data_IF_633616060655
#
_entry.id   IF_633616060655
#
_cell.length_a   1.000
_cell.length_b   1.000
_cell.length_c   1.000
_cell.angle_alpha   90.00
_cell.angle_beta   90.00
_cell.angle_gamma   90.00
#
_symmetry.space_group_name_H-M   'P 1'
#
loop_
_entity.id
_entity.type
_entity.pdbx_description
1 polymer ?
#
# COMPACT_ATOMS: atom_id res chain seq x y z
N UNK A 1 -18.99 -16.80 14.31
CA UNK A 1 -18.33 -16.55 12.33
C UNK A 1 -17.18 -17.55 12.98
N UNK A 2 -16.37 -18.02 11.77
CA UNK A 2 -15.20 -18.73 11.82
C UNK A 2 -14.09 -17.34 11.72
N UNK A 3 -14.12 -16.82 11.90
CA UNK A 3 -12.77 -15.78 12.31
C UNK A 3 -12.80 -15.17 10.86
N UNK A 4 -13.72 -15.43 9.78
CA UNK A 4 -12.93 -15.14 8.40
C UNK A 4 -14.09 -14.00 8.07
N UNK A 5 -13.59 -12.88 7.39
CA UNK A 5 -14.31 -11.94 6.59
C UNK A 5 -14.39 -11.91 5.80
N UNK A 6 -15.59 -12.45 4.55
CA UNK A 6 -16.06 -12.35 3.65
C UNK A 6 -15.50 -11.82 2.20
N UNK A 7 -15.76 -10.64 2.33
CA UNK A 7 -15.42 -9.64 1.40
C UNK A 7 -14.01 -8.97 1.10
N UNK A 8 -13.48 -7.42 0.24
CA UNK A 8 -12.55 -7.61 -0.20
C UNK A 8 -12.09 -6.86 1.48
N UNK A 9 -10.61 -7.06 1.66
CA UNK A 9 -10.00 -6.24 2.87
C UNK A 9 -10.08 -4.71 3.00
N UNK A 10 -10.03 -4.10 1.92
CA UNK A 10 -10.43 -2.43 1.23
C UNK A 10 -11.74 -2.03 2.04
N UNK A 11 -12.68 -2.77 2.03
CA UNK A 11 -13.92 -2.69 2.69
C UNK A 11 -14.00 -2.59 4.21
N UNK A 12 -13.14 -3.54 4.65
CA UNK A 12 -13.36 -3.62 6.14
C UNK A 12 -12.83 -2.67 6.67
N UNK A 13 -12.05 -1.55 6.71
CA UNK A 13 -11.94 -0.06 6.71
C UNK A 13 -13.31 0.82 6.72
N UNK A 14 -14.04 0.27 6.05
CA UNK A 14 -15.89 1.36 5.48
C UNK A 14 -16.06 0.67 6.54
N UNK A 15 -16.34 -0.79 6.94
CA UNK A 15 -17.24 -0.85 7.57
C UNK A 15 -17.08 -1.23 8.88
N UNK A 16 -15.71 -1.01 9.89
CA UNK A 16 -15.15 -0.50 10.86
C UNK A 16 -15.67 0.81 11.00
N UNK A 17 -15.33 1.68 10.08
CA UNK A 17 -15.56 2.93 10.64
C UNK A 17 -16.93 3.45 10.66
N UNK A 18 -17.83 2.75 9.94
CA UNK A 18 -19.20 2.42 10.26
C UNK A 18 -20.21 2.16 11.36
N UNK A 19 -19.44 1.26 11.82
CA UNK A 19 -19.92 0.81 12.89
C UNK A 19 -18.82 0.64 13.95
N UNK A 20 -17.83 1.51 15.17
CA UNK A 20 -17.16 0.79 15.67
C UNK A 20 -16.98 0.08 17.18
N UNK A 21 -18.98 0.63 17.56
CA UNK A 21 -19.71 -0.31 18.62
C UNK A 21 -18.88 -2.05 18.34
N UNK A 22 -19.28 -2.65 16.83
CA UNK A 22 -18.95 -3.78 16.59
C UNK A 22 -17.60 -4.09 16.60
N UNK A 23 -16.75 -3.17 15.62
CA UNK A 23 -15.46 -3.61 15.29
C UNK A 23 -14.41 -3.73 16.63
N UNK A 24 -14.27 -2.22 16.95
CA UNK A 24 -13.86 -1.99 17.85
C UNK A 24 -14.61 -1.60 19.43
N UNK A 25 -15.08 -1.94 20.27
CA UNK A 25 -16.21 -1.69 21.32
C UNK A 25 -15.52 -1.31 22.98
N UNK A 26 -13.35 -1.62 22.53
CA UNK A 26 -12.59 -0.81 23.54
C UNK A 26 -12.06 0.59 23.12
N UNK A 27 -12.47 0.82 21.99
CA UNK A 27 -12.19 2.51 21.20
C UNK A 27 -13.01 3.74 21.77
N UNK A 28 -12.62 4.82 22.35
CA UNK A 28 -12.75 5.26 23.02
C UNK A 28 -14.02 6.31 21.48
N UNK A 29 -15.34 6.33 22.47
CA UNK A 29 -16.44 6.57 21.87
C UNK A 29 -16.38 8.19 21.12
N UNK A 30 -15.29 8.93 21.41
CA UNK A 30 -15.36 10.16 20.86
C UNK A 30 -13.69 9.91 20.15
N UNK A 31 -13.59 9.06 19.94
CA UNK A 31 -12.73 8.69 18.56
C UNK A 31 -13.11 9.02 17.56
N UNK A 32 -12.34 9.26 16.59
CA UNK A 32 -12.44 9.49 15.16
C UNK A 32 -12.55 8.16 14.56
N UNK A 33 -14.16 8.06 14.26
CA UNK A 33 -14.55 6.41 13.45
C UNK A 33 -13.56 5.71 12.76
N UNK A 34 -12.33 6.74 11.83
CA UNK A 34 -11.73 6.14 11.24
C UNK A 34 -10.62 5.52 11.72
N UNK A 35 -10.56 5.82 13.03
CA UNK A 35 -9.36 4.96 13.67
C UNK A 35 -10.01 3.79 14.10
N UNK A 36 -10.98 3.17 13.77
CA UNK A 36 -11.49 1.71 14.37
C UNK A 36 -11.06 1.31 12.51
N UNK A 37 -11.84 1.60 11.35
CA UNK A 37 -11.04 1.69 9.99
C UNK A 37 -9.70 1.16 9.96
N UNK A 38 -8.70 1.95 10.22
CA UNK A 38 -7.50 1.79 10.38
C UNK A 38 -6.87 0.68 11.12
N UNK A 39 -7.19 0.27 12.80
CA UNK A 39 -7.07 -0.82 13.25
C UNK A 39 -6.94 -2.12 12.77
N UNK A 40 -8.67 -2.05 12.22
CA UNK A 40 -8.91 -3.27 11.68
C UNK A 40 -8.27 -3.26 10.59
N UNK A 41 -8.08 -2.48 9.42
CA UNK A 41 -7.06 -2.87 8.10
C UNK A 41 -6.03 -3.48 8.86
N UNK A 42 -5.27 -2.65 9.90
CA UNK A 42 -3.60 -2.95 10.10
C UNK A 42 -3.58 -4.52 10.27
N UNK A 43 -4.55 -4.82 11.66
CA UNK A 43 -4.77 -5.87 11.90
C UNK A 43 -5.07 -7.16 11.17
N UNK A 44 -5.62 -7.06 10.02
CA UNK A 44 -6.04 -7.51 8.93
C UNK A 44 -5.21 -7.90 8.52
N UNK A 45 -4.32 -7.10 7.57
CA UNK A 45 -2.84 -7.20 7.06
C UNK A 45 -1.92 -7.74 7.73
N UNK A 46 -1.64 -7.67 9.12
CA UNK A 46 -1.24 -8.16 10.08
C UNK A 46 -1.07 -9.59 10.18
N UNK A 47 -1.92 -9.87 10.45
CA UNK A 47 -2.92 -11.28 10.49
C UNK A 47 -2.47 -12.39 8.92
N UNK A 48 -2.70 -11.40 7.63
CA UNK A 48 -2.62 -12.21 6.90
C UNK A 48 -1.03 -12.26 6.24
N UNK A 49 -0.25 -11.63 6.43
CA UNK A 49 0.99 -11.28 6.19
C UNK A 49 1.88 -12.35 7.54
N UNK A 50 1.41 -12.16 8.47
CA UNK A 50 1.87 -13.10 9.43
C UNK A 50 2.81 -11.92 10.22
N UNK A 51 2.80 -10.50 10.36
CA UNK A 51 3.70 -9.73 10.92
C UNK A 51 2.87 -8.84 11.76
N UNK A 52 3.81 -8.21 12.62
CA UNK A 52 3.35 -6.83 13.64
C UNK A 52 3.49 -5.92 12.64
N UNK A 53 2.12 -4.89 11.85
CA UNK A 53 1.95 -3.86 11.44
C UNK A 53 2.34 -2.69 12.76
N UNK A 54 3.53 -2.05 13.20
CA UNK A 54 3.60 -0.76 13.78
C UNK A 54 3.26 0.37 14.02
N UNK A 55 2.90 0.90 12.51
CA UNK A 55 2.86 2.32 12.14
C UNK A 55 2.28 1.94 10.92
N UNK A 56 1.06 2.95 11.00
CA UNK A 56 0.62 3.18 9.70
C UNK A 56 1.15 4.64 8.69
N UNK A 57 0.83 4.85 7.33
CA UNK A 57 1.00 6.27 6.85
C UNK A 57 -0.16 6.64 5.83
N UNK A 58 -1.25 6.85 6.11
CA UNK A 58 -2.58 7.65 5.08
C UNK A 58 -2.32 8.80 4.78
N UNK A 59 -2.80 8.88 3.29
CA UNK A 59 -2.29 9.82 2.30
C UNK A 59 -3.55 9.72 1.43
N UNK A 60 -4.26 11.01 1.15
CA UNK A 60 -5.19 11.12 0.24
C UNK A 60 -4.65 11.39 -0.96
N UNK A 61 -5.26 11.69 -2.31
CA UNK A 61 -5.26 11.80 -3.14
C UNK A 61 -4.85 13.01 -3.84
N UNK A 62 -5.05 14.26 -2.96
CA UNK A 62 -5.09 15.80 -2.75
C UNK A 62 -3.26 15.97 -1.94
N UNK A 63 -3.41 15.47 -0.80
CA UNK A 63 -2.08 14.78 -0.20
C UNK A 63 -0.61 14.50 -0.81
N UNK A 64 -1.33 13.41 -1.84
CA UNK A 64 0.01 12.81 -2.78
C UNK A 64 -0.05 13.57 -3.75
N UNK A 65 -0.16 14.65 -4.10
CA UNK A 65 -0.13 15.57 -5.28
C UNK A 65 0.57 16.93 -4.80
N UNK A 66 0.04 17.11 -3.49
CA UNK A 66 1.12 17.91 -2.90
C UNK A 66 2.22 17.63 -2.64
N UNK A 67 2.42 16.22 -1.72
CA UNK A 67 4.06 16.27 -1.02
C UNK A 67 5.05 15.82 -2.54
N UNK A 68 4.69 15.11 -3.82
CA UNK A 68 5.30 15.18 -4.77
C UNK A 68 5.67 16.56 -5.63
N UNK A 69 4.60 17.64 -5.53
CA UNK A 69 5.25 19.23 -5.81
C UNK A 69 6.04 19.31 -4.66
N UNK A 70 5.91 19.35 -3.16
CA UNK A 70 6.99 19.58 -2.81
C UNK A 70 8.24 19.44 -2.09
N UNK A 71 8.56 18.06 -3.15
CA UNK A 71 9.76 17.40 -3.51
C UNK A 71 10.52 18.10 -4.74
N UNK A 72 9.83 18.80 -5.66
CA UNK A 72 10.68 19.56 -6.72
C UNK A 72 9.62 18.63 -8.06
N UNK A 73 8.68 17.81 -7.91
CA UNK A 73 8.24 16.61 -8.45
C UNK A 73 8.72 15.10 -8.51
N UNK A 74 8.41 14.52 -9.66
CA UNK A 74 8.65 13.13 -9.53
C UNK A 74 9.21 12.45 -11.08
N UNK A 75 10.45 12.54 -11.33
CA UNK A 75 11.09 11.62 -12.20
C UNK A 75 10.15 10.41 -12.36
N UNK A 76 9.69 10.11 -13.81
CA UNK A 76 9.42 8.65 -13.97
C UNK A 76 9.56 8.14 -15.34
N UNK A 77 9.95 7.06 -15.75
CA UNK A 77 10.96 6.43 -16.83
C UNK A 77 9.41 5.56 -17.47
N UNK A 78 9.08 5.79 -18.24
CA UNK A 78 7.84 4.99 -19.11
C UNK A 78 8.37 4.34 -20.26
N UNK A 79 8.28 2.96 -20.32
CA UNK A 79 9.08 2.28 -21.45
C UNK A 79 7.83 2.69 -22.89
N UNK A 80 6.80 3.02 -23.25
CA UNK A 80 6.41 3.38 -24.03
C UNK A 80 4.72 5.01 -22.99
N UNK A 81 4.07 5.39 -24.51
CA UNK A 81 3.21 6.04 -24.35
C UNK A 81 2.08 5.73 -23.70
N UNK A 82 1.57 6.04 -22.07
CA UNK A 82 0.75 6.02 -21.76
C UNK A 82 -0.78 6.37 -21.84
N UNK A 83 -1.81 5.34 -22.86
CA UNK A 83 -3.05 6.19 -22.95
C UNK A 83 -4.32 5.74 -21.70
N UNK A 84 -4.93 6.36 -21.55
CA UNK A 84 -5.76 6.17 -20.79
C UNK A 84 -7.74 7.20 -20.83
N UNK A 85 -8.20 6.74 -22.16
CA UNK A 85 -9.09 7.32 -22.42
C UNK A 85 -10.26 7.33 -21.38
N UNK A 86 -10.71 6.41 -20.45
CA UNK A 86 -11.44 6.74 -19.62
C UNK A 86 -11.20 7.31 -18.60
N UNK A 87 -9.88 8.11 -18.33
CA UNK A 87 -9.14 8.29 -17.05
C UNK A 87 -9.89 9.53 -16.41
N UNK A 88 -10.74 9.63 -15.86
CA UNK A 88 -10.97 10.79 -14.20
C UNK A 88 -10.09 11.65 -13.77
N UNK A 89 -9.43 12.24 -14.50
CA UNK A 89 -8.62 13.03 -14.18
C UNK A 89 -9.01 14.28 -13.14
N UNK A 90 -9.76 14.06 -12.09
CA UNK A 90 -10.21 14.97 -11.19
C UNK A 90 -9.86 14.18 -9.69
N UNK A 91 -9.39 14.48 -8.85
CA UNK A 91 -9.24 14.08 -7.09
C UNK A 91 -10.31 13.65 -7.13
N UNK A 92 -12.17 14.28 -7.55
CA UNK A 92 -13.02 13.82 -7.12
C UNK A 92 -13.57 12.81 -7.46
N UNK A 93 -13.07 12.29 -8.52
CA UNK A 93 -13.57 11.11 -9.73
C UNK A 93 -14.61 11.52 -10.66
N UNK A 94 -14.52 13.31 -11.01
CA UNK A 94 -15.09 13.50 -11.97
C UNK A 94 -15.07 13.43 -13.27
N UNK A 95 -15.82 13.22 -13.86
CA UNK A 95 -15.33 12.94 -15.75
C UNK A 95 -14.32 14.07 -16.08
N UNK A 96 -13.68 14.04 -16.90
CA UNK A 96 -12.96 14.73 -17.69
C UNK A 96 -12.88 14.45 -19.17
N UNK A 97 -13.33 15.51 -19.79
CA UNK A 97 -13.52 14.92 -21.54
C UNK A 97 -12.29 14.66 -22.22
N UNK A 98 -10.91 14.60 -21.83
CA UNK A 98 -9.76 14.51 -22.26
C UNK A 98 -9.37 13.33 -21.83
N UNK A 99 -8.70 12.45 -22.49
CA UNK A 99 -7.67 11.18 -22.38
C UNK A 99 -6.58 11.29 -21.36
N UNK A 100 -5.94 11.14 -20.82
CA UNK A 100 -5.38 10.49 -20.12
C UNK A 100 -4.09 9.86 -21.47
N UNK A 101 -2.96 10.99 -21.68
CA UNK A 101 -1.94 11.00 -22.32
C UNK A 101 -0.20 10.96 -21.46
N UNK A 102 0.41 9.98 -21.15
CA UNK A 102 1.57 10.29 -20.55
C UNK A 102 2.84 9.95 -21.24
N UNK A 103 3.78 10.37 -22.07
CA UNK A 103 4.68 10.53 -22.83
C UNK A 103 5.36 9.56 -22.36
N UNK A 104 6.39 8.84 -23.45
CA UNK A 104 7.40 7.65 -23.26
C UNK A 104 8.69 8.27 -22.63
N UNK A 105 9.39 7.81 -22.15
CA UNK A 105 10.91 8.15 -21.73
C UNK A 105 10.39 8.62 -20.18
N UNK A 106 11.65 9.19 -19.85
CA UNK A 106 12.19 9.59 -18.77
C UNK A 106 12.15 10.80 -18.24
N UNK A 107 10.83 11.76 -17.65
CA UNK A 107 10.45 12.81 -17.83
C UNK A 107 10.07 12.99 -16.20
N UNK A 108 10.19 14.87 -15.58
CA UNK A 108 9.48 14.90 -14.29
C UNK A 108 8.15 14.82 -14.39
N UNK A 109 7.10 14.63 -13.49
CA UNK A 109 6.26 14.86 -13.74
C UNK A 109 5.67 15.39 -12.31
N UNK A 110 4.47 16.67 -12.28
CA UNK A 110 4.35 17.05 -11.15
C UNK A 110 2.84 16.25 -10.41
N UNK A 111 2.47 16.73 -9.41
CA UNK A 111 1.90 15.35 -8.64
C UNK A 111 0.55 15.33 -9.06
N UNK A 112 -0.11 16.29 -10.46
CA UNK A 112 -1.21 15.84 -10.60
C UNK A 112 -0.98 14.76 -11.55
N UNK A 113 -0.22 14.59 -12.24
CA UNK A 113 0.69 13.39 -13.69
C UNK A 113 0.97 12.13 -13.26
N UNK A 114 1.53 12.45 -12.04
CA UNK A 114 2.04 11.13 -11.32
C UNK A 114 1.09 10.42 -10.49
N UNK A 115 0.03 11.16 -9.75
CA UNK A 115 -0.81 10.86 -9.29
C UNK A 115 -1.58 10.02 -10.49
N UNK A 116 -2.30 10.32 -11.60
CA UNK A 116 -2.75 9.95 -13.14
C UNK A 116 -2.05 9.11 -13.12
N UNK A 117 -1.10 8.69 -13.39
CA UNK A 117 -0.23 7.50 -13.63
C UNK A 117 -0.23 6.36 -12.61
N UNK A 118 -0.29 6.44 -11.29
CA UNK A 118 -0.36 5.53 -10.65
C UNK A 118 -2.37 5.60 -10.07
N UNK A 119 -3.05 6.38 -10.83
CA UNK A 119 -4.79 5.47 -10.87
C UNK A 119 -4.67 5.14 -11.94
N UNK A 120 -4.35 5.16 -13.30
CA UNK A 120 -4.48 4.42 -14.71
C UNK A 120 -4.79 3.38 -14.58
N UNK A 121 -6.17 2.96 -15.07
CA UNK A 121 -6.60 1.74 -14.66
C UNK A 121 -6.88 0.99 -16.78
N UNK A 122 -7.46 1.78 -17.34
CA UNK A 122 -8.14 1.21 -18.29
C UNK A 122 -8.03 1.23 -19.28
N UNK A 123 -6.30 1.46 -19.47
CA UNK A 123 -5.54 2.11 -20.89
C UNK A 123 -5.15 0.87 -21.87
N UNK A 124 -3.71 1.71 -22.58
CA UNK A 124 -2.67 0.45 -22.66
C UNK A 124 -1.31 1.57 -22.95
N UNK A 125 -0.56 1.10 -22.86
CA UNK A 125 0.84 1.28 -22.88
C UNK A 125 0.95 1.47 -24.31
N UNK A 126 1.49 1.81 -25.30
CA UNK A 126 2.41 2.20 -26.64
C UNK A 126 3.40 2.35 -26.91
N UNK A 127 3.64 0.83 -27.03
CA UNK A 127 5.57 0.83 -27.11
C UNK A 127 6.00 1.07 -28.20
N UNK A 128 7.48 1.66 -28.12
CA UNK A 128 8.01 2.30 -29.52
C UNK A 128 7.83 1.44 -30.87
N UNK A 129 7.47 0.46 -31.01
CA UNK A 129 7.59 -0.83 -32.16
C UNK A 129 6.01 -0.39 -32.47
N UNK A 130 5.07 0.06 -32.26
CA UNK A 130 3.51 0.49 -32.06
C UNK A 130 2.64 -1.05 -31.84
N UNK A 131 3.57 -1.85 -30.73
CA UNK A 131 2.59 -2.76 -30.14
C UNK A 131 1.89 -2.00 -28.81
N UNK A 132 1.19 -2.48 -28.60
CA UNK A 132 0.32 -1.76 -26.95
C UNK A 132 -0.02 -3.35 -26.57
N UNK A 133 0.24 -3.03 -25.09
CA UNK A 133 -0.30 -3.29 -23.83
C UNK A 133 -1.06 -3.12 -22.63
N UNK A 134 -2.34 -3.66 -22.70
CA UNK A 134 -3.19 -3.19 -22.06
C UNK A 134 -2.98 -3.21 -20.77
N UNK A 135 -3.68 -2.18 -19.96
CA UNK A 135 -3.08 -2.18 -18.69
C UNK A 135 -4.76 -2.39 -17.55
N UNK A 136 -4.20 -3.44 -16.66
CA UNK A 136 -5.32 -3.91 -15.69
C UNK A 136 -4.84 -2.74 -13.85
N UNK A 137 -5.88 -4.15 -13.08
CA UNK A 137 -5.35 -3.76 -11.57
C UNK A 137 -3.94 -3.90 -11.62
N UNK A 138 -3.10 -5.12 -11.92
CA UNK A 138 -1.80 -5.52 -11.56
C UNK A 138 -1.13 -4.12 -11.98
N UNK A 139 -0.80 -4.04 -13.56
CA UNK A 139 -0.12 -3.08 -14.04
C UNK A 139 0.16 -1.26 -13.21
N UNK A 140 -1.48 -1.10 -12.47
CA UNK A 140 -1.48 -0.22 -11.99
C UNK A 140 -1.03 -0.10 -10.13
N UNK A 141 -0.85 -1.55 -9.62
CA UNK A 141 -0.13 -2.47 -8.67
C UNK A 141 1.30 -1.79 -8.62
N UNK A 142 1.68 -2.29 -10.13
CA UNK A 142 3.15 -2.27 -9.98
C UNK A 142 3.53 -0.84 -10.34
N UNK A 143 2.77 -0.02 -10.88
CA UNK A 143 3.04 1.62 -11.13
C UNK A 143 2.88 2.43 -9.93
N UNK A 144 2.14 2.14 -8.83
CA UNK A 144 2.08 2.40 -7.64
C UNK A 144 3.23 2.24 -6.91
N UNK A 145 3.83 0.95 -7.07
CA UNK A 145 5.07 0.42 -6.55
C UNK A 145 6.33 1.36 -7.25
N UNK A 146 6.24 1.81 -8.28
CA UNK A 146 7.34 2.83 -9.45
C UNK A 146 7.24 3.98 -8.32
N UNK A 147 6.31 4.67 -8.17
CA UNK A 147 5.80 5.88 -8.06
C UNK A 147 6.51 5.87 -6.26
N UNK A 148 6.26 5.11 -5.65
CA UNK A 148 6.90 4.83 -4.65
C UNK A 148 8.66 5.05 -4.80
N UNK A 149 8.67 4.73 -5.39
CA UNK A 149 10.22 3.94 -5.46
C UNK A 149 10.94 5.17 -6.32
N UNK A 150 10.45 5.44 -6.97
CA UNK A 150 10.66 7.01 -7.45
C UNK A 150 10.49 8.37 -6.71
N UNK A 151 9.52 8.34 -5.68
CA UNK A 151 9.50 9.14 -4.75
C UNK A 151 11.05 9.40 -3.89
N UNK A 152 11.21 8.16 -3.38
CA UNK A 152 12.42 7.63 -2.46
C UNK A 152 13.98 8.32 -3.35
N UNK A 153 13.64 8.00 -4.81
CA UNK A 153 14.68 8.28 -4.86
C UNK A 153 14.74 9.83 -5.22
N UNK A 154 13.88 11.04 -5.41
CA UNK A 154 14.31 12.17 -5.18
C UNK A 154 14.16 12.25 -3.57
N UNK A 155 13.62 11.97 -2.76
CA UNK A 155 14.21 12.07 -1.22
C UNK A 155 15.78 12.23 -1.00
N UNK A 156 16.15 11.20 -1.50
CA UNK A 156 17.96 10.67 -1.62
C UNK A 156 18.39 11.54 -2.22
N UNK A 157 17.99 12.45 -3.02
CA UNK A 157 19.15 13.63 -4.21
C UNK A 157 19.22 14.54 -2.79
N UNK A 158 20.59 14.82 -2.75
CA UNK A 158 21.47 15.55 -1.98
C UNK A 158 20.65 17.51 -2.29
N UNK A 159 20.14 17.51 -3.27
CA UNK A 159 19.31 18.77 -3.55
C UNK A 159 18.33 18.79 -2.66
N UNK A 160 17.72 17.83 -1.99
CA UNK A 160 16.47 18.11 -1.33
C UNK A 160 16.53 18.47 0.21
N UNK A 161 17.99 18.44 0.51
CA UNK A 161 18.56 18.94 1.99
C UNK A 161 18.09 20.20 2.23
N UNK A 162 18.04 21.05 1.10
CA UNK A 162 17.46 22.77 0.97
C UNK A 162 15.90 22.95 1.28
N UNK A 163 15.17 21.85 0.56
CA UNK A 163 13.70 21.51 0.41
C UNK A 163 13.32 21.05 1.87
N UNK A 164 14.28 20.35 2.39
CA UNK A 164 13.30 19.33 3.73
C UNK A 164 12.66 20.17 4.43
N UNK A 165 12.63 21.54 5.15
CA UNK A 165 11.17 22.03 5.76
C UNK A 165 10.06 22.12 5.22
N UNK A 166 10.09 22.56 3.15
CA UNK A 166 8.72 22.00 2.77
C UNK A 166 8.38 20.91 2.74
N UNK A 167 9.05 20.47 2.84
CA UNK A 167 8.78 18.60 2.03
C UNK A 167 8.06 18.08 3.83
N UNK A 168 8.87 18.41 4.53
CA UNK A 168 8.13 17.98 6.23
C UNK A 168 6.93 18.29 6.93
N UNK A 169 6.60 19.92 6.14
CA UNK A 169 5.47 20.61 6.20
C UNK A 169 4.54 19.94 5.26
N UNK A 170 4.74 19.92 4.17
CA UNK A 170 3.99 18.97 3.79
C UNK A 170 3.62 17.58 3.71
N UNK A 171 4.13 17.18 4.02
CA UNK A 171 3.88 15.24 4.88
C UNK A 171 3.31 15.42 5.99
N UNK A 172 3.20 16.46 6.86
CA UNK A 172 2.40 17.14 8.05
C UNK A 172 1.22 17.14 8.17
N UNK A 173 0.85 17.74 6.66
CA UNK A 173 -0.48 18.46 6.50
C UNK A 173 -1.09 17.46 5.57
N UNK A 174 -0.20 16.34 4.68
CA UNK A 174 -1.07 15.20 3.56
C UNK A 174 -0.94 14.14 4.44
N UNK A 175 -0.28 13.69 5.38
CA UNK A 175 0.01 11.98 5.91
C UNK A 175 -0.70 12.51 7.46
N UNK A 176 -2.16 11.16 7.70
CA UNK A 176 -2.21 11.20 8.71
C UNK A 176 -1.24 9.54 9.39
N UNK A 177 -1.20 9.89 10.61
CA UNK A 177 -0.39 8.91 10.94
C UNK A 177 -0.30 8.44 12.50
N UNK A 178 -0.09 7.16 13.34
CA UNK A 178 -0.31 7.09 14.75
C UNK A 178 1.20 7.13 14.74
N UNK A 179 2.25 7.41 14.35
CA UNK A 179 3.40 7.53 14.54
C UNK A 179 3.80 8.72 15.86
N UNK A 180 4.40 8.39 16.89
CA UNK A 180 4.35 9.56 18.00
C UNK A 180 5.40 10.61 17.36
N UNK A 181 4.62 11.83 17.57
CA UNK A 181 5.05 12.57 17.19
C UNK A 181 6.88 13.62 17.83
N UNK A 182 6.51 13.28 19.08
CA UNK A 182 7.87 13.13 19.37
C UNK A 182 8.93 12.84 19.31
N UNK A 183 8.73 11.39 18.70
CA UNK A 183 10.13 10.59 17.97
C UNK A 183 10.18 10.81 16.24
N UNK A 184 9.60 11.81 15.55
CA UNK A 184 8.86 12.35 14.40
C UNK A 184 11.01 12.40 13.95
N UNK A 185 11.86 13.01 14.60
CA UNK A 185 13.41 12.63 14.60
C UNK A 185 13.90 11.49 14.84
N UNK A 186 13.57 10.71 14.92
CA UNK A 186 13.67 9.24 14.62
C UNK A 186 13.61 8.64 13.53
N UNK A 187 12.57 8.82 13.02
CA UNK A 187 12.05 9.02 11.25
C UNK A 187 13.09 9.75 10.43
N UNK A 188 13.72 10.77 10.84
CA UNK A 188 13.98 11.40 9.96
C UNK A 188 15.95 10.82 9.87
N UNK A 189 16.05 10.42 11.07
CA UNK A 189 17.46 9.77 11.18
C UNK A 189 17.49 8.33 10.33
N UNK A 190 16.18 8.08 9.89
CA UNK A 190 16.08 6.88 8.98
C UNK A 190 16.29 7.30 7.30
N UNK A 191 16.36 8.62 6.94
CA UNK A 191 15.85 8.57 5.29
C UNK A 191 17.24 8.30 4.97
N UNK A 192 18.68 8.35 5.53
CA UNK A 192 19.69 8.25 4.74
C UNK A 192 19.66 6.60 3.99
N UNK A 193 19.15 5.26 5.09
CA UNK A 193 18.78 4.23 5.17
C UNK A 193 17.78 3.73 4.13
N UNK A 194 16.52 4.57 3.96
CA UNK A 194 15.70 4.46 2.91
C UNK A 194 16.10 4.95 1.91
N UNK A 195 16.82 6.04 1.58
CA UNK A 195 17.86 6.37 0.35
C UNK A 195 18.69 5.18 0.15
N UNK A 196 19.28 4.20 0.70
CA UNK A 196 20.44 3.23 0.19
C UNK A 196 19.50 2.44 -0.84
N UNK A 197 20.39 1.71 -1.03
CA UNK A 197 20.10 0.44 -2.26
C UNK A 197 19.35 -0.50 -1.89
N UNK A 198 19.02 -1.09 -0.42
CA UNK A 198 18.93 -1.92 0.19
C UNK A 198 17.70 -2.44 0.80
N UNK A 199 16.74 -1.92 -0.27
CA UNK A 199 15.30 -1.94 -0.32
C UNK A 199 14.46 -3.09 -1.28
N UNK A 200 14.13 -4.17 -0.68
CA UNK A 200 13.26 -5.11 -0.97
C UNK A 200 12.02 -4.77 -1.60
N UNK A 201 11.64 -5.29 -2.67
CA UNK A 201 10.16 -5.26 -2.78
C UNK A 201 9.20 -6.38 -3.61
N UNK A 202 8.47 -6.88 -2.94
CA UNK A 202 7.11 -7.84 -3.31
C UNK A 202 5.88 -7.03 -3.83
N UNK A 203 5.14 -7.19 -4.85
CA UNK A 203 3.75 -7.42 -5.25
C UNK A 203 3.48 -8.60 -4.89
N UNK A 204 2.50 -8.64 -4.01
CA UNK A 204 1.63 -10.15 -3.74
C UNK A 204 0.40 -9.99 -4.74
N UNK A 205 0.60 -10.27 -5.77
CA UNK A 205 0.06 -10.62 -7.21
C UNK A 205 -0.44 -11.95 -8.02
N UNK A 206 -1.04 -11.97 -8.90
CA UNK A 206 -1.26 -12.90 -9.86
C UNK A 206 0.05 -13.40 -10.58
N UNK A 207 0.12 -14.99 -10.68
CA UNK A 207 -0.59 -16.23 -10.15
C UNK A 207 0.73 -16.43 -8.94
N UNK A 208 1.03 -15.83 -8.06
CA UNK A 208 2.08 -16.44 -7.39
C UNK A 208 1.56 -16.60 -6.38
N UNK A 209 0.79 -14.99 -5.85
CA UNK A 209 0.60 -15.06 -4.40
C UNK A 209 -1.14 -15.11 -3.90
N UNK A 210 -2.12 -15.00 -5.53
CA UNK A 210 -3.68 -14.89 -5.34
C UNK A 210 -4.35 -15.81 -6.36
N UNK A 211 -5.31 -16.62 -6.19
CA UNK A 211 -6.20 -16.86 -6.98
C UNK A 211 -7.09 -15.88 -7.22
N UNK A 212 -7.52 -16.04 -8.77
CA UNK A 212 -8.24 -15.73 -9.49
C UNK A 212 -9.66 -16.26 -8.66
N UNK A 213 -10.57 -15.31 -8.79
CA UNK A 213 -12.17 -15.70 -8.71
C UNK A 213 -12.90 -17.19 -9.15
N UNK A 214 -13.34 -17.87 -8.39
CA UNK A 214 -14.05 -18.88 -9.14
C UNK A 214 -15.18 -18.46 -9.97
N UNK A 215 -15.54 -17.51 -9.26
CA UNK A 215 -17.02 -17.06 -10.15
C UNK A 215 -17.19 -15.36 -10.27
N UNK A 216 -16.28 -15.00 -11.20
CA UNK A 216 -15.80 -13.68 -11.52
C UNK A 216 -16.84 -13.09 -11.48
N UNK A 217 -17.86 -12.96 -12.61
CA UNK A 217 -19.13 -12.84 -12.28
C UNK A 217 -20.58 -12.24 -11.02
N UNK A 218 -20.15 -13.12 -10.53
CA UNK A 218 -20.39 -12.85 -9.14
C UNK A 218 -19.76 -11.94 -7.99
N UNK A 219 -18.97 -12.19 -7.92
CA UNK A 219 -17.96 -11.38 -6.64
C UNK A 219 -15.92 -11.28 -7.35
N UNK A 220 -15.52 -10.10 -7.52
CA UNK A 220 -14.54 -10.26 -7.75
C UNK A 220 -13.01 -10.26 -6.73
N UNK A 221 -13.08 -11.20 -5.99
CA UNK A 221 -12.57 -11.63 -4.66
C UNK A 221 -11.41 -12.13 -5.20
N UNK A 222 -9.94 -11.54 -5.22
CA UNK A 222 -9.00 -12.36 -5.10
C UNK A 222 -8.26 -12.56 -3.95
N UNK A 223 -8.39 -14.82 -3.69
CA UNK A 223 -8.27 -15.84 -2.82
C UNK A 223 -6.39 -15.53 -1.95
N UNK A 224 -6.30 -15.39 -2.06
CA UNK A 224 -4.66 -15.46 -0.92
C UNK A 224 -4.10 -16.83 -0.81
N UNK A 225 -3.25 -16.88 -1.24
CA UNK A 225 -2.16 -18.03 -1.50
C UNK A 225 -1.55 -18.38 -0.16
N UNK A 226 -1.75 -18.26 0.92
CA UNK A 226 -1.31 -18.30 2.10
C UNK A 226 -0.06 -18.97 2.47
N UNK A 227 -0.12 -20.20 1.62
CA UNK A 227 1.84 -20.63 2.31
C UNK A 227 2.30 -19.88 1.34
N UNK A 228 2.06 -19.47 0.06
CA UNK A 228 2.91 -18.79 -0.60
C UNK A 228 3.45 -17.46 -0.07
N UNK A 229 2.41 -16.43 0.70
CA UNK A 229 3.00 -15.78 1.33
C UNK A 229 3.47 -15.53 2.54
N UNK A 230 3.65 -16.77 2.99
CA UNK A 230 3.95 -17.22 4.62
C UNK A 230 5.89 -17.77 3.53
N UNK A 231 6.33 -18.03 3.03
CA UNK A 231 7.12 -18.38 2.27
C UNK A 231 8.02 -16.96 2.36
N UNK A 232 7.30 -16.25 1.54
CA UNK A 232 7.67 -14.92 1.12
C UNK A 232 8.31 -14.11 2.27
N UNK A 233 7.00 -13.93 3.00
CA UNK A 233 7.34 -13.20 4.93
C UNK A 233 8.71 -13.90 5.22
N UNK A 234 8.81 -15.15 5.10
CA UNK A 234 9.56 -15.50 6.04
C UNK A 234 11.25 -15.26 5.06
N UNK A 235 11.03 -15.22 3.91
CA UNK A 235 12.35 -14.87 3.36
C UNK A 235 12.56 -13.14 3.29
N UNK A 236 12.05 -12.03 3.96
CA UNK A 236 12.14 -11.05 4.19
C UNK A 236 12.14 -10.76 5.27
N UNK A 237 11.07 -11.05 6.10
CA UNK A 237 11.74 -10.45 7.32
C UNK A 237 11.94 -11.61 9.09
N UNK A 238 12.49 -13.01 8.22
CA UNK A 238 12.51 -14.26 8.75
C UNK A 238 11.60 -14.33 9.45
N UNK A 239 12.16 -15.87 10.11
CA UNK A 239 10.92 -17.08 10.87
C UNK A 239 10.49 -16.43 11.77
N UNK A 240 11.73 -15.78 12.58
CA UNK A 240 11.21 -15.43 14.00
C UNK A 240 10.58 -14.06 14.23
N UNK A 241 10.38 -13.59 13.36
CA UNK A 241 9.43 -12.06 12.92
C UNK A 241 8.06 -12.21 12.77
N UNK A 242 7.69 -13.75 12.67
CA UNK A 242 6.55 -14.08 12.13
C UNK A 242 5.69 -14.43 13.38
N UNK A 243 4.43 -13.79 13.38
CA UNK A 243 3.21 -13.82 14.29
C UNK A 243 2.14 -14.22 14.03
N UNK A 244 1.01 -14.75 14.96
CA UNK A 244 -0.31 -15.29 14.35
C UNK A 244 -0.39 -16.61 13.92
N UNK A 245 -1.69 -16.80 12.84
CA UNK A 245 -2.29 -17.71 12.93
C UNK A 245 -1.52 -18.72 11.79
N UNK A 246 -0.06 -18.59 11.83
CA UNK A 246 0.78 -19.28 10.72
C UNK A 246 1.28 -20.11 11.49
N UNK A 247 1.70 -19.71 12.85
CA UNK A 247 2.00 -21.01 14.14
C UNK A 247 0.96 -22.03 14.47
N UNK A 248 -0.21 -21.56 14.30
CA UNK A 248 -1.15 -22.50 14.73
C UNK A 248 -1.73 -24.27 14.11
N UNK A 249 -0.47 -24.41 13.11
CA UNK A 249 -0.36 -25.74 12.63
C UNK A 249 0.50 -26.47 12.39
N UNK A 250 1.41 -26.93 13.13
CA UNK A 250 1.95 -28.20 13.15
C UNK A 250 2.79 -28.45 14.38
N UNK A 251 2.31 -29.80 14.78
CA UNK A 251 2.86 -30.30 16.16
C UNK A 251 1.82 -29.81 17.44
N UNK A 252 1.16 -31.31 17.33
CA UNK A 252 0.45 -31.60 18.28
C UNK A 252 1.35 -31.87 19.93
N UNK A 253 1.29 -31.25 20.58
CA UNK A 253 2.00 -31.62 22.14
C UNK A 253 1.61 -32.39 22.65
N UNK A 254 1.80 -33.62 22.84
CA UNK A 254 0.58 -34.25 23.86
C UNK A 254 0.57 -33.99 24.79
N UNK A 255 -0.30 -33.79 25.50
CA UNK A 255 -1.15 -33.27 26.81
C UNK A 255 -0.61 -33.80 27.66
N UNK A 256 0.53 -33.35 28.46
CA UNK A 256 1.21 -33.84 29.62
C UNK A 256 0.61 -34.17 30.81
N UNK A 257 0.43 -34.94 31.19
CA UNK A 257 -0.17 -35.27 32.71
C UNK A 257 -0.02 -34.56 33.88
N UNK A 258 -1.21 -34.02 34.65
CA UNK A 258 -0.75 -33.64 35.93
C UNK A 258 0.38 -34.16 36.49
N UNK A 259 1.60 -33.78 37.04
CA UNK A 259 2.30 -34.09 37.31
C UNK A 259 2.05 -33.99 39.34
N UNK A 260 1.83 -35.48 39.52
CA UNK A 260 1.14 -35.61 40.87
C UNK A 260 2.58 -35.34 42.12
N UNK A 261 2.28 -34.71 43.05
CA UNK A 261 2.71 -34.51 44.34
C UNK A 261 3.34 -36.05 44.79
N UNK A 262 4.28 -36.27 45.73
CA UNK A 262 4.46 -36.58 47.06
C UNK A 262 4.82 -35.80 47.92
#
# INVERSE_FOLDING_TARGET
>A
SDGLYPDKVNELFARASIDPTTWCPDLDERADPDACGLRSIEGSIGLYLGIEIHHYALIDMAGFAELIDAVGGLRLCLPGELHDPQFDGSLDNLEVEEALVLPAGCHPYDGLDALAYARSRKGWIEMPDGTREAQNDFSRNERQQAVLLALRDELARADLIFELPAVLRAIGRSISTDFPRDQAGDLASLVPLIAGPDIERVVLGYPEYVNLPTQPEVNYLLVPKRDAIREEMVRIFGQDELSGWYLGGTVSQPIGEPAGQP
#
